data_IF_015294385339
#
_entry.id   IF_015294385339
#
_cell.length_a   1.000
_cell.length_b   1.000
_cell.length_c   1.000
_cell.angle_alpha   90.00
_cell.angle_beta   90.00
_cell.angle_gamma   90.00
#
_symmetry.space_group_name_H-M   'P 1'
#
loop_
_entity.id
_entity.type
_entity.pdbx_description
1 polymer ?
#
# COMPACT_ATOMS: atom_id res chain seq x y z
N UNK A 1 -5.97 23.51 -19.16
CA UNK A 1 -6.60 23.65 -17.90
C UNK A 1 -6.39 25.36 -17.80
N UNK A 2 -7.04 25.87 -16.50
CA UNK A 2 -7.16 27.47 -16.52
C UNK A 2 -5.53 27.77 -16.01
N UNK A 3 -5.29 28.57 -17.00
CA UNK A 3 -3.68 29.19 -16.27
C UNK A 3 -3.50 29.71 -15.04
N UNK A 4 -4.37 30.18 -14.44
CA UNK A 4 -3.86 30.03 -12.98
C UNK A 4 -3.57 28.84 -12.28
N UNK A 5 -4.02 27.76 -12.15
CA UNK A 5 -3.82 26.36 -12.08
C UNK A 5 -2.71 25.66 -12.45
N UNK A 6 -2.65 26.50 -13.97
CA UNK A 6 -1.07 26.07 -14.45
C UNK A 6 0.07 26.30 -13.65
N UNK A 7 -0.15 27.69 -13.21
CA UNK A 7 0.74 28.43 -12.08
C UNK A 7 1.12 27.64 -11.31
N UNK A 8 -0.10 27.64 -10.57
CA UNK A 8 -0.20 27.04 -9.56
C UNK A 8 0.43 25.33 -8.84
N UNK A 9 0.17 24.63 -10.19
CA UNK A 9 1.21 23.39 -10.34
C UNK A 9 2.51 23.73 -10.48
N UNK A 10 2.88 24.75 -11.54
CA UNK A 10 4.62 24.71 -11.54
C UNK A 10 4.93 25.36 -9.55
N UNK A 11 4.46 26.06 -9.08
CA UNK A 11 4.62 26.89 -7.67
C UNK A 11 4.86 25.33 -6.95
N UNK A 12 3.44 24.63 -6.60
CA UNK A 12 3.40 23.02 -6.22
C UNK A 12 4.62 22.39 -6.30
N UNK A 13 4.82 21.97 -7.76
CA UNK A 13 6.29 21.27 -7.93
C UNK A 13 7.59 21.88 -7.74
N UNK A 14 7.76 22.54 -7.58
CA UNK A 14 9.24 23.55 -6.87
C UNK A 14 8.54 23.63 -5.62
N UNK A 15 7.79 23.98 -5.01
CA UNK A 15 8.15 23.06 -3.37
C UNK A 15 8.15 21.62 -2.88
N UNK A 16 7.49 21.05 -3.76
CA UNK A 16 7.41 19.60 -3.85
C UNK A 16 9.14 19.05 -3.92
N UNK A 17 9.85 19.58 -5.11
CA UNK A 17 10.90 19.17 -5.36
C UNK A 17 11.62 19.32 -4.48
N UNK A 18 11.87 20.68 -3.36
CA UNK A 18 12.75 21.25 -2.41
C UNK A 18 12.42 20.63 -1.06
N UNK A 19 11.40 19.98 -0.93
CA UNK A 19 10.85 19.54 0.85
C UNK A 19 10.93 18.43 0.43
N UNK A 20 11.73 17.59 1.23
CA UNK A 20 11.61 16.16 1.74
C UNK A 20 10.36 15.37 2.09
N UNK A 21 9.60 16.39 3.12
CA UNK A 21 8.34 16.07 3.68
C UNK A 21 7.10 16.38 2.89
N UNK A 22 7.36 17.37 1.79
CA UNK A 22 6.03 17.80 0.99
C UNK A 22 4.71 16.87 1.04
N UNK A 23 3.51 17.30 1.71
CA UNK A 23 2.34 16.55 2.14
C UNK A 23 1.42 17.04 1.18
N UNK A 24 0.66 16.35 0.56
CA UNK A 24 -0.61 17.11 -0.60
C UNK A 24 -0.89 18.02 0.11
N UNK A 25 -1.20 18.16 1.65
CA UNK A 25 -2.06 19.50 2.42
C UNK A 25 -1.13 20.66 2.38
N UNK A 26 0.34 20.57 2.70
CA UNK A 26 1.45 21.61 3.02
C UNK A 26 0.66 22.41 1.36
N UNK A 27 1.06 21.97 0.29
CA UNK A 27 0.93 22.20 -0.91
C UNK A 27 -0.58 23.04 -1.34
N UNK A 28 -1.45 22.12 -1.01
CA UNK A 28 -2.73 22.50 -1.09
C UNK A 28 -3.26 24.23 -0.06
N UNK A 29 -2.34 24.35 1.12
CA UNK A 29 -1.92 25.45 1.45
C UNK A 29 -1.42 26.34 1.49
N UNK A 30 -0.11 26.03 0.36
CA UNK A 30 0.58 27.36 -0.04
C UNK A 30 -0.09 27.71 -1.55
N UNK A 31 -0.72 26.64 -2.27
CA UNK A 31 -1.16 26.95 -3.65
C UNK A 31 -2.61 27.39 -3.62
N UNK A 32 -3.11 27.53 -2.22
CA UNK A 32 -5.17 28.18 -2.21
C UNK A 32 -5.73 27.32 -3.04
N UNK A 33 -5.65 26.19 -2.88
CA UNK A 33 -6.10 25.12 -3.45
C UNK A 33 -6.82 23.82 -2.59
N UNK A 34 -8.16 23.13 -3.13
CA UNK A 34 -8.35 22.08 -2.42
C UNK A 34 -7.04 21.00 -2.51
N UNK A 35 -7.17 19.87 -1.80
CA UNK A 35 -6.05 18.89 -1.49
C UNK A 35 -6.73 18.05 -2.86
N UNK A 36 -7.35 17.76 -2.99
CA UNK A 36 -8.21 16.84 -4.03
C UNK A 36 -7.70 17.07 -5.48
N UNK A 37 -7.33 18.90 -5.72
CA UNK A 37 -6.72 19.64 -7.13
C UNK A 37 -5.22 19.01 -7.12
N UNK A 38 -4.77 18.94 -5.79
CA UNK A 38 -3.17 18.45 -5.74
C UNK A 38 -2.86 17.05 -6.41
N UNK A 39 -3.85 16.03 -5.78
CA UNK A 39 -3.93 14.84 -6.14
C UNK A 39 -4.29 14.16 -7.41
N UNK A 40 -4.96 15.78 -7.89
CA UNK A 40 -4.93 15.46 -9.44
C UNK A 40 -3.81 15.81 -10.38
N UNK A 41 -3.45 17.05 -9.56
CA UNK A 41 -2.06 17.43 -10.60
C UNK A 41 -1.04 16.05 -10.53
N UNK A 42 -0.55 15.59 -9.46
CA UNK A 42 0.37 14.64 -9.63
C UNK A 42 0.14 13.21 -10.72
N UNK A 43 -0.89 13.35 -11.28
CA UNK A 43 -1.32 12.56 -12.35
C UNK A 43 -1.29 13.27 -13.90
N UNK A 44 -1.18 14.43 -13.81
CA UNK A 44 -0.99 15.32 -14.87
C UNK A 44 0.63 14.73 -15.90
N UNK A 45 0.22 15.09 -17.22
CA UNK A 45 1.78 15.63 -17.93
C UNK A 45 2.51 16.89 -17.61
N UNK A 46 1.79 17.79 -17.08
CA UNK A 46 2.13 19.26 -16.89
C UNK A 46 2.85 19.41 -15.55
N UNK A 47 2.56 17.91 -14.58
CA UNK A 47 3.10 17.81 -13.18
C UNK A 47 4.65 17.56 -13.57
N UNK A 48 4.77 16.36 -14.28
CA UNK A 48 6.01 15.77 -14.45
C UNK A 48 6.87 16.45 -15.26
N UNK A 49 6.26 17.45 -16.56
CA UNK A 49 7.03 18.72 -17.19
C UNK A 49 7.66 19.41 -16.02
N UNK A 50 7.04 20.11 -15.77
CA UNK A 50 7.68 20.48 -14.21
C UNK A 50 8.95 20.27 -13.73
N UNK A 51 8.41 19.37 -13.11
CA UNK A 51 9.36 18.37 -12.31
C UNK A 51 10.58 18.09 -13.35
N UNK A 52 10.46 17.67 -14.52
CA UNK A 52 11.28 17.44 -15.03
C UNK A 52 12.53 18.78 -15.40
N UNK A 53 11.58 20.17 -15.47
CA UNK A 53 12.29 21.16 -15.60
C UNK A 53 13.26 21.64 -14.61
N UNK A 54 12.75 20.91 -12.98
CA UNK A 54 13.42 21.07 -12.11
C UNK A 54 14.20 20.04 -11.84
N UNK A 55 14.91 18.95 -12.81
CA UNK A 55 15.61 18.37 -12.44
C UNK A 55 15.56 16.89 -11.73
N UNK A 56 14.20 17.16 -10.82
CA UNK A 56 13.82 15.74 -9.49
C UNK A 56 13.92 14.78 -10.15
N UNK A 57 14.80 13.77 -9.36
CA UNK A 57 14.51 11.87 -9.67
C UNK A 57 13.97 11.95 -8.66
N UNK A 58 13.45 12.03 -7.51
CA UNK A 58 12.80 11.17 -6.86
C UNK A 58 11.30 10.74 -7.14
N UNK A 59 10.69 10.22 -6.09
CA UNK A 59 9.17 9.55 -6.26
C UNK A 59 8.73 10.58 -6.47
N UNK A 60 8.03 10.62 -7.40
CA UNK A 60 7.11 11.84 -7.78
C UNK A 60 5.40 11.77 -7.48
N UNK A 61 5.22 11.06 -6.59
CA UNK A 61 3.63 10.66 -5.71
C UNK A 61 3.82 11.23 -4.31
N UNK A 62 3.03 11.45 -3.67
CA UNK A 62 2.76 11.65 -2.52
C UNK A 62 3.16 10.40 -1.67
N UNK A 63 3.81 10.13 -0.62
CA UNK A 63 3.59 9.42 0.26
C UNK A 63 1.55 8.83 0.99
N UNK A 64 1.46 7.94 -0.37
CA UNK A 64 0.17 7.09 0.28
C UNK A 64 -0.16 7.19 2.13
N UNK A 65 -0.78 7.84 2.59
CA UNK A 65 -1.12 7.85 4.30
C UNK A 65 -1.26 6.41 4.35
N UNK A 66 -0.79 5.35 5.11
CA UNK A 66 -1.13 4.10 5.08
C UNK A 66 -2.36 3.91 5.20
N UNK A 67 -3.76 3.72 4.62
CA UNK A 67 -5.01 3.31 4.97
C UNK A 67 -5.35 3.16 6.33
N UNK A 68 -6.53 4.04 7.17
CA UNK A 68 -6.58 3.10 8.61
C UNK A 68 -6.84 1.57 8.85
N UNK A 69 -6.88 0.49 7.28
CA UNK A 69 -6.54 -0.60 7.34
C UNK A 69 -5.30 -0.87 7.50
N UNK A 70 -4.23 -0.64 6.91
CA UNK A 70 -2.90 -0.75 6.95
C UNK A 70 -2.20 -0.33 8.26
N UNK A 71 -2.82 0.74 9.20
CA UNK A 71 -2.58 0.99 10.59
C UNK A 71 -3.06 -0.08 11.69
N UNK A 72 -4.02 -0.25 11.14
CA UNK A 72 -4.84 -1.73 12.26
C UNK A 72 -4.34 -2.88 11.40
N UNK A 73 -3.70 -3.01 10.32
CA UNK A 73 -2.92 -4.45 9.74
C UNK A 73 -1.76 -4.81 10.52
N UNK A 74 -1.31 -3.60 12.06
CA UNK A 74 -0.09 -3.91 12.49
C UNK A 74 0.63 -5.08 12.69
N UNK A 75 1.47 -5.57 12.16
CA UNK A 75 1.77 -6.85 11.40
C UNK A 75 1.50 -8.30 12.17
N UNK A 76 1.36 -8.33 13.44
CA UNK A 76 1.11 -8.49 14.53
C UNK A 76 -0.02 -9.52 14.43
N UNK A 77 -1.24 -8.71 14.08
CA UNK A 77 -2.27 -9.80 13.41
C UNK A 77 -2.85 -10.42 12.11
N UNK A 78 -1.70 -9.95 10.96
CA UNK A 78 -1.78 -10.55 9.79
C UNK A 78 -0.76 -11.45 10.31
N UNK A 79 0.17 -11.58 10.88
CA UNK A 79 0.81 -12.99 10.77
C UNK A 79 0.36 -13.91 12.10
N UNK A 80 0.11 -13.76 12.81
CA UNK A 80 -1.00 -14.46 14.26
C UNK A 80 -2.14 -15.34 12.85
N UNK A 81 -2.63 -14.16 12.10
CA UNK A 81 -3.56 -15.15 11.70
C UNK A 81 -3.18 -16.19 10.12
N UNK A 82 -1.88 -15.74 9.83
CA UNK A 82 -1.01 -16.58 8.92
C UNK A 82 -0.79 -18.39 9.79
N UNK A 83 -0.28 -18.13 11.11
CA UNK A 83 0.26 -19.10 12.20
C UNK A 83 -1.24 -19.58 11.93
N UNK A 84 -2.31 -19.56 12.36
CA UNK A 84 -3.73 -20.45 12.67
C UNK A 84 -4.09 -20.70 11.11
N UNK A 85 -3.42 -20.05 10.44
CA UNK A 85 -4.10 -20.61 8.99
C UNK A 85 -2.91 -21.95 8.60
N UNK A 86 -1.77 -21.53 9.01
CA UNK A 86 -0.57 -22.81 8.41
C UNK A 86 -0.73 -23.99 9.57
N UNK A 87 -1.05 -23.83 10.79
CA UNK A 87 -1.70 -25.00 11.50
C UNK A 87 -2.63 -25.51 11.10
N UNK A 88 -3.95 -25.05 10.47
CA UNK A 88 -4.70 -25.93 9.99
C UNK A 88 -4.63 -26.62 8.50
N UNK A 89 -3.92 -25.83 7.99
CA UNK A 89 -3.13 -26.56 6.45
C UNK A 89 -2.41 -27.79 6.88
N UNK A 90 -1.66 -27.33 8.33
CA UNK A 90 -0.62 -28.95 8.70
C UNK A 90 -1.67 -30.04 9.23
N UNK A 91 -2.72 -29.41 9.88
CA UNK A 91 -3.74 -30.53 10.21
C UNK A 91 -4.32 -31.24 9.10
N UNK A 92 -4.43 -31.10 7.94
CA UNK A 92 -4.90 -31.20 7.16
C UNK A 92 -6.45 -30.71 6.14
N UNK A 93 -6.52 -29.42 7.13
CA UNK A 93 -7.58 -28.89 6.36
C UNK A 93 -7.68 -28.48 5.17
N UNK A 94 -8.75 -28.16 4.14
CA UNK A 94 -8.83 -27.54 2.96
C UNK A 94 -8.49 -25.88 3.27
N UNK A 95 -8.24 -25.44 2.17
CA UNK A 95 -7.80 -23.74 2.65
C UNK A 95 -9.39 -22.70 3.20
N UNK A 96 -10.32 -23.35 2.41
CA UNK A 96 -11.56 -23.14 2.90
C UNK A 96 -12.12 -22.98 4.31
N UNK A 97 -11.52 -23.87 4.60
CA UNK A 97 -11.42 -24.71 6.44
C UNK A 97 -10.61 -24.13 7.01
N UNK A 98 -9.44 -24.02 6.65
CA UNK A 98 -8.41 -23.02 7.72
C UNK A 98 -8.36 -21.23 7.65
N UNK A 99 -8.94 -20.62 5.99
CA UNK A 99 -9.80 -19.38 6.59
C UNK A 99 -10.48 -19.59 7.38
N UNK A 100 -11.75 -20.51 7.84
CA UNK A 100 -12.84 -20.16 8.45
C UNK A 100 -12.14 -20.46 9.73
N UNK A 101 -11.02 -21.04 10.45
CA UNK A 101 -10.32 -21.30 11.67
C UNK A 101 -10.22 -19.57 11.74
N UNK A 102 -9.51 -19.16 10.93
CA UNK A 102 -8.69 -18.05 11.21
C UNK A 102 -9.73 -16.58 11.65
N UNK A 103 -11.10 -17.18 10.51
CA UNK A 103 -11.96 -16.02 10.88
C UNK A 103 -12.68 -16.08 12.34
N UNK A 104 -12.68 -17.30 13.04
CA UNK A 104 -13.44 -17.89 14.16
C UNK A 104 -12.34 -17.28 15.65
N UNK A 105 -11.30 -17.91 15.24
CA UNK A 105 -10.22 -17.39 15.93
C UNK A 105 -9.97 -16.24 16.25
N UNK A 106 -9.91 -15.03 15.40
CA UNK A 106 -9.44 -13.77 15.21
C UNK A 106 -10.90 -12.96 15.12
N UNK A 107 -12.22 -13.92 15.68
CA UNK A 107 -13.50 -12.83 15.33
C UNK A 107 -13.49 -11.69 14.22
N UNK A 108 -12.47 -12.18 12.93
CA UNK A 108 -12.40 -11.16 11.76
C UNK A 108 -13.33 -11.46 10.58
N UNK A 109 -13.34 -9.93 9.84
CA UNK A 109 -14.35 -10.35 8.41
C UNK A 109 -13.77 -11.14 7.23
N UNK A 110 -14.58 -12.31 7.34
CA UNK A 110 -13.85 -13.38 6.24
C UNK A 110 -13.51 -12.69 5.11
N UNK A 111 -13.49 -11.69 4.10
CA UNK A 111 -13.47 -10.83 3.23
C UNK A 111 -11.81 -10.63 3.68
N UNK A 112 -11.69 -10.01 4.51
CA UNK A 112 -10.30 -9.53 5.05
C UNK A 112 -9.11 -10.00 5.10
N UNK A 113 -9.91 -11.59 5.81
CA UNK A 113 -8.80 -13.26 5.47
C UNK A 113 -8.63 -13.39 4.56
N UNK A 114 -9.67 -13.48 3.45
CA UNK A 114 -8.99 -13.98 2.08
C UNK A 114 -8.41 -12.79 1.09
N UNK A 115 -8.59 -11.24 1.73
CA UNK A 115 -7.76 -10.46 1.41
C UNK A 115 -6.16 -10.50 1.66
N UNK A 116 -5.90 -10.61 3.22
CA UNK A 116 -4.85 -11.14 3.29
C UNK A 116 -4.00 -12.09 2.76
N UNK A 117 -4.67 -13.56 2.75
CA UNK A 117 -4.18 -14.46 2.05
C UNK A 117 -3.88 -14.38 0.72
N UNK A 118 -4.79 -13.39 -0.21
CA UNK A 118 -3.94 -13.61 -1.40
C UNK A 118 -3.27 -12.55 -1.82
N UNK A 119 -3.23 -11.43 -1.13
CA UNK A 119 -1.94 -10.44 -1.03
C UNK A 119 -0.92 -10.45 -0.69
N UNK A 120 -0.53 -11.67 0.75
CA UNK A 120 0.58 -12.67 1.52
C UNK A 120 0.91 -13.25 0.40
N UNK A 121 0.18 -14.33 -0.15
CA UNK A 121 0.39 -15.60 -1.33
C UNK A 121 0.42 -16.37 0.15
N UNK A 122 -0.62 -16.91 1.34
CA UNK A 122 -0.35 -17.99 2.07
C UNK A 122 -0.08 -19.48 1.71
N UNK A 123 -1.03 -19.60 0.55
CA UNK A 123 -0.50 -20.87 -0.27
C UNK A 123 1.07 -21.34 -0.81
N UNK A 124 1.37 -20.15 -1.30
CA UNK A 124 2.59 -20.38 -1.90
C UNK A 124 3.54 -20.10 -1.15
N UNK A 125 3.40 -19.69 0.00
CA UNK A 125 4.49 -19.69 1.21
C UNK A 125 4.64 -21.19 1.85
N UNK A 126 3.16 -21.60 2.25
CA UNK A 126 3.10 -22.95 2.96
C UNK A 126 4.08 -23.82 1.68
N UNK A 127 3.79 -23.70 0.20
CA UNK A 127 4.70 -24.98 -0.55
C UNK A 127 6.23 -24.52 -0.99
N UNK A 128 6.59 -23.50 -0.51
CA UNK A 128 7.83 -23.14 -0.25
C UNK A 128 8.69 -23.49 0.92
N UNK A 129 8.00 -23.65 1.74
CA UNK A 129 8.16 -24.66 3.49
C UNK A 129 8.84 -25.99 2.66
N UNK A 130 7.94 -26.54 2.12
CA UNK A 130 8.19 -28.41 1.85
C UNK A 130 9.52 -28.55 1.24
N UNK A 131 9.75 -28.27 0.44
CA UNK A 131 11.26 -28.24 -0.05
C UNK A 131 12.50 -28.92 0.11
N UNK A 132 12.83 -28.56 1.72
CA UNK A 132 14.15 -28.32 1.98
C UNK A 132 14.62 -29.79 2.77
N UNK A 133 13.90 -30.74 2.73
CA UNK A 133 13.63 -32.18 3.22
C UNK A 133 13.43 -33.28 2.42
N UNK A 134 14.45 -33.62 1.18
CA UNK A 134 14.64 -35.37 0.34
C UNK A 134 16.32 -34.79 0.46
N UNK A 135 17.04 -35.61 0.97
CA UNK A 135 18.24 -35.96 0.26
C UNK A 135 18.26 -37.15 -1.05
N UNK A 136 18.46 -36.42 -1.68
CA UNK A 136 18.40 -37.40 -2.59
C UNK A 136 19.64 -38.50 -2.47
N UNK A 137 19.72 -39.92 -2.25
CA UNK A 137 20.49 -41.19 -2.28
C UNK A 137 21.10 -41.21 -3.84
#
# INVERSE_FOLDING_TARGET
MKLANLIRLHVAAFHFAKTPDCTAQVLAHVTDVKIKTVYGWVRRPEWHAALDALHFTGTRAFARKPTRDIIRDAGGLVEQAFEIYKTARTDGHTPKKAVTEVVNALELNRRRINTWAKRYQWESALQTGNHEGEPRQ
#
